data_IF_846843569140
#
_entry.id   IF_846843569140
#
_cell.length_a   1.000
_cell.length_b   1.000
_cell.length_c   1.000
_cell.angle_alpha   90.00
_cell.angle_beta   90.00
_cell.angle_gamma   90.00
#
_symmetry.space_group_name_H-M   'P 1'
#
loop_
_entity.id
_entity.type
_entity.pdbx_description
1 polymer ?
#
# COMPACT_ATOMS: atom_id res chain seq x y z
N UNK A 1 30.99 -55.27 -19.85
CA UNK A 1 30.75 -54.95 -18.78
C UNK A 1 30.02 -53.76 -18.84
N UNK A 2 28.86 -53.28 -18.28
CA UNK A 2 28.40 -52.10 -18.63
C UNK A 2 28.04 -51.54 -17.32
N UNK A 3 29.06 -49.86 -17.88
CA UNK A 3 28.93 -48.88 -16.87
C UNK A 3 27.99 -48.24 -16.01
N UNK A 4 27.73 -48.67 -14.97
CA UNK A 4 26.75 -48.16 -14.09
C UNK A 4 26.46 -46.00 -14.55
N UNK A 5 25.73 -45.98 -14.87
CA UNK A 5 25.50 -44.56 -14.73
C UNK A 5 25.13 -43.87 -13.23
N UNK A 6 25.95 -43.56 -12.67
CA UNK A 6 25.29 -42.62 -11.59
C UNK A 6 24.97 -41.66 -11.38
N UNK A 7 23.89 -41.59 -11.00
CA UNK A 7 22.66 -40.77 -10.95
C UNK A 7 22.88 -39.59 -10.35
N UNK A 8 22.84 -38.45 -11.09
CA UNK A 8 23.38 -36.79 -10.59
C UNK A 8 22.29 -36.80 -9.26
N UNK A 9 22.54 -36.25 -8.40
CA UNK A 9 22.41 -35.96 -6.89
C UNK A 9 21.42 -34.52 -7.40
N UNK A 10 20.05 -34.61 -7.30
CA UNK A 10 19.25 -33.33 -7.41
C UNK A 10 19.86 -32.19 -6.82
N UNK A 11 20.13 -31.24 -7.79
CA UNK A 11 20.52 -29.57 -7.62
C UNK A 11 19.65 -29.26 -6.31
N UNK A 12 20.41 -28.73 -4.91
CA UNK A 12 19.94 -27.98 -4.47
C UNK A 12 19.13 -26.54 -4.66
N UNK A 13 19.50 -26.30 -5.66
CA UNK A 13 18.52 -25.28 -6.15
C UNK A 13 16.74 -25.74 -6.30
N UNK A 14 16.97 -27.23 -6.94
CA UNK A 14 15.69 -26.88 -7.07
C UNK A 14 14.46 -27.07 -6.08
N UNK A 15 15.16 -27.45 -4.65
CA UNK A 15 14.26 -27.92 -3.37
C UNK A 15 13.57 -26.38 -3.20
N UNK A 16 14.70 -25.13 -3.20
CA UNK A 16 14.14 -24.19 -2.69
C UNK A 16 13.33 -23.18 -3.68
N UNK A 17 13.46 -23.75 -4.82
CA UNK A 17 12.55 -23.13 -5.94
C UNK A 17 10.90 -23.86 -5.52
N UNK A 18 10.29 -24.69 -4.64
CA UNK A 18 9.66 -25.37 -4.78
C UNK A 18 8.75 -25.42 -3.57
N UNK A 19 9.58 -24.68 -2.40
CA UNK A 19 9.24 -24.58 -1.04
C UNK A 19 7.69 -23.47 -1.51
N UNK A 20 7.11 -23.79 -0.28
CA UNK A 20 5.22 -22.58 -0.40
C UNK A 20 5.52 -21.83 0.97
N UNK A 21 5.38 -20.99 0.23
CA UNK A 21 5.94 -19.38 1.50
C UNK A 21 6.09 -19.88 2.46
N UNK A 22 5.22 -20.70 3.66
CA UNK A 22 5.39 -20.83 5.16
C UNK A 22 6.79 -21.78 5.28
N UNK A 23 6.84 -22.73 4.41
CA UNK A 23 7.99 -23.47 4.22
C UNK A 23 9.77 -22.52 4.05
N UNK A 24 9.45 -21.55 2.84
CA UNK A 24 10.16 -20.69 3.17
C UNK A 24 10.77 -20.06 4.08
N UNK A 25 9.91 -19.36 4.94
CA UNK A 25 9.99 -18.50 6.23
C UNK A 25 10.86 -19.39 7.16
N UNK A 26 10.07 -20.79 7.20
CA UNK A 26 10.61 -22.03 8.76
C UNK A 26 12.17 -21.92 8.21
N UNK A 27 12.50 -22.51 6.71
CA UNK A 27 13.62 -22.72 6.85
C UNK A 27 14.64 -21.29 6.52
N UNK A 28 13.96 -20.10 6.46
CA UNK A 28 14.94 -18.75 6.51
C UNK A 28 14.79 -18.83 8.32
N UNK A 29 14.11 -18.55 8.87
CA UNK A 29 14.50 -18.51 10.62
C UNK A 29 15.53 -19.90 11.04
N UNK A 30 15.89 -21.06 10.47
CA UNK A 30 16.16 -22.07 10.85
C UNK A 30 17.45 -21.63 10.29
N UNK A 31 17.88 -20.99 9.42
CA UNK A 31 19.21 -20.67 8.90
C UNK A 31 19.98 -19.07 9.47
N UNK A 32 18.61 -18.14 10.15
CA UNK A 32 19.45 -17.37 10.40
C UNK A 32 19.63 -17.81 12.71
N UNK A 33 18.80 -18.67 12.79
CA UNK A 33 19.00 -19.70 14.23
C UNK A 33 20.72 -19.85 14.22
N UNK A 34 20.84 -20.58 13.12
CA UNK A 34 22.16 -21.42 12.81
C UNK A 34 22.96 -20.28 12.46
N UNK A 35 22.70 -19.42 11.77
CA UNK A 35 23.92 -18.15 11.26
C UNK A 35 23.55 -17.19 11.38
N UNK A 36 23.78 -16.41 13.04
CA UNK A 36 23.15 -15.42 13.56
C UNK A 36 23.99 -14.09 13.01
N UNK A 37 25.06 -14.24 12.44
CA UNK A 37 26.04 -12.91 11.39
C UNK A 37 25.44 -13.18 10.05
N UNK A 38 24.77 -13.04 9.88
CA UNK A 38 23.79 -13.27 8.50
C UNK A 38 22.52 -12.13 8.63
N UNK A 39 22.03 -12.11 9.92
CA UNK A 39 20.46 -11.46 10.56
C UNK A 39 20.94 -10.07 9.79
N UNK A 40 22.02 -9.33 9.76
CA UNK A 40 21.95 -7.90 9.39
C UNK A 40 21.77 -7.64 7.85
N UNK A 41 22.60 -8.80 7.24
CA UNK A 41 22.06 -9.12 5.63
C UNK A 41 20.79 -9.36 5.30
N UNK A 42 19.96 -10.46 5.92
CA UNK A 42 18.86 -11.20 5.45
C UNK A 42 17.96 -9.46 6.00
N UNK A 43 18.28 -8.77 6.28
CA UNK A 43 17.57 -7.40 7.37
C UNK A 43 18.01 -6.29 6.14
N UNK A 44 19.02 -6.07 5.59
CA UNK A 44 19.12 -5.37 4.72
C UNK A 44 18.41 -5.75 3.09
N UNK A 45 18.30 -7.26 2.99
CA UNK A 45 18.22 -7.62 1.93
C UNK A 45 16.12 -7.35 1.63
N UNK A 46 15.79 -7.76 2.72
CA UNK A 46 14.68 -7.47 3.29
C UNK A 46 13.81 -5.91 3.08
N UNK A 47 14.92 -5.34 3.60
CA UNK A 47 14.38 -3.43 3.87
C UNK A 47 14.42 -3.41 2.17
N UNK A 48 15.36 -3.89 1.33
CA UNK A 48 15.33 -3.23 -0.33
C UNK A 48 14.20 -3.64 -1.05
N UNK A 49 13.85 -5.15 -0.64
CA UNK A 49 12.69 -5.50 -1.09
C UNK A 49 11.57 -5.11 -0.76
N UNK A 50 11.51 -3.99 0.00
CA UNK A 50 9.97 -3.72 0.82
C UNK A 50 10.55 -2.09 0.28
N UNK A 51 11.72 -1.74 0.17
CA UNK A 51 12.31 -0.62 -0.51
C UNK A 51 11.73 -0.29 -1.75
N UNK A 52 10.75 -0.21 -2.28
CA UNK A 52 9.79 0.86 -2.74
C UNK A 52 9.35 0.55 -4.25
N UNK A 53 8.16 0.61 -4.44
CA UNK A 53 7.90 1.16 -5.73
C UNK A 53 8.24 3.10 -5.57
N UNK A 54 8.34 3.77 -6.50
CA UNK A 54 8.64 4.92 -6.14
C UNK A 54 7.36 5.54 -6.39
N UNK A 55 7.41 7.10 -5.30
CA UNK A 55 6.23 7.55 -5.17
C UNK A 55 5.21 8.14 -6.44
N UNK A 56 6.15 7.47 -7.66
CA UNK A 56 5.53 8.33 -9.08
C UNK A 56 4.69 6.88 -9.50
N UNK A 57 5.88 5.83 -9.21
CA UNK A 57 5.26 4.50 -9.38
C UNK A 57 3.74 3.89 -9.03
N UNK A 58 3.69 4.07 -7.67
CA UNK A 58 2.37 4.10 -6.87
C UNK A 58 1.35 4.92 -7.41
N UNK A 59 1.69 6.12 -7.09
CA UNK A 59 0.44 7.42 -7.79
C UNK A 59 -0.02 7.03 -9.42
N UNK A 60 0.66 6.05 -10.28
CA UNK A 60 0.52 5.76 -11.26
C UNK A 60 -0.95 4.80 -11.38
N UNK A 61 -0.42 3.71 -10.46
CA UNK A 61 -0.85 2.43 -10.28
C UNK A 61 -2.33 3.29 -9.30
N UNK A 62 -2.46 3.48 -8.33
CA UNK A 62 -3.73 3.74 -7.61
C UNK A 62 -4.26 4.84 -8.60
N UNK A 63 -3.82 6.00 -9.73
CA UNK A 63 -4.87 6.09 -10.53
C UNK A 63 -5.49 5.66 -11.59
N UNK A 64 -4.42 4.50 -12.05
CA UNK A 64 -5.00 3.53 -12.85
C UNK A 64 -6.22 2.82 -12.16
N UNK A 65 -5.93 1.70 -11.06
CA UNK A 65 -6.97 1.10 -10.30
C UNK A 65 -8.28 1.96 -10.07
N UNK A 66 -8.37 3.18 -9.61
CA UNK A 66 -9.50 3.78 -8.96
C UNK A 66 -9.96 4.48 -10.25
N UNK A 67 -9.29 4.57 -11.87
CA UNK A 67 -10.33 5.41 -12.87
C UNK A 67 -10.17 4.51 -13.96
N UNK A 68 -9.85 2.96 -13.54
CA UNK A 68 -10.77 1.77 -14.02
C UNK A 68 -11.63 0.62 -13.95
N UNK A 69 -12.24 1.44 -12.67
CA UNK A 69 -13.57 1.08 -12.45
C UNK A 69 -14.47 1.42 -13.38
N UNK A 70 -15.33 0.63 -14.17
CA UNK A 70 -16.21 1.32 -15.01
C UNK A 70 -17.56 0.82 -14.55
N UNK A 71 -18.52 1.68 -15.33
CA UNK A 71 -20.06 1.37 -15.19
C UNK A 71 -20.94 0.02 -15.14
N UNK A 72 -19.92 -1.20 -15.29
CA UNK A 72 -20.36 -2.88 -15.54
C UNK A 72 -19.66 -3.09 -14.25
N UNK A 73 -18.88 -2.43 -13.54
CA UNK A 73 -18.28 -2.76 -12.37
C UNK A 73 -19.46 -2.75 -11.22
N UNK A 74 -19.75 -1.17 -11.53
CA UNK A 74 -20.54 -0.25 -10.54
C UNK A 74 -21.70 -1.23 -10.19
N UNK A 75 -22.63 -1.38 -11.24
CA UNK A 75 -23.97 -1.84 -11.73
C UNK A 75 -23.65 -3.56 -11.18
N UNK A 76 -23.10 -4.33 -10.97
CA UNK A 76 -22.58 -5.45 -10.16
C UNK A 76 -22.67 -5.37 -9.13
N UNK A 77 -22.02 -4.06 -8.55
CA UNK A 77 -22.73 -3.84 -7.23
C UNK A 77 -23.83 -3.02 -6.33
N UNK A 78 -24.25 -1.99 -7.47
CA UNK A 78 -25.19 -1.25 -6.53
C UNK A 78 -26.51 -2.07 -7.33
N UNK A 79 -27.74 -1.66 -6.10
CA UNK A 79 -29.09 -2.19 -6.96
C UNK A 79 -29.33 -3.51 -5.70
N UNK A 80 -30.65 -3.58 -6.32
CA UNK A 80 -31.54 -4.72 -5.19
C UNK A 80 -30.73 -5.86 -4.82
N UNK A 81 -30.57 -6.84 -4.13
CA UNK A 81 -29.82 -7.68 -3.43
C UNK A 81 -30.82 -8.52 -2.90
N UNK A 82 -30.60 -9.99 -2.19
CA UNK A 82 -31.30 -10.71 -1.62
C UNK A 82 -31.28 -10.27 0.19
N UNK A 83 -30.26 -9.45 -0.09
CA UNK A 83 -29.99 -8.91 1.86
C UNK A 83 -29.82 -7.33 1.41
N UNK A 84 -30.26 -6.46 0.81
CA UNK A 84 -31.40 -5.30 0.88
C UNK A 84 -30.66 -4.26 -0.67
N UNK A 85 -30.98 -3.29 -0.66
CA UNK A 85 -31.01 -2.73 -1.42
C UNK A 85 -29.72 -1.48 -1.51
N UNK A 86 -28.27 -1.62 -2.42
CA UNK A 86 -27.01 -0.89 -2.16
C UNK A 86 -27.41 0.80 -3.57
N UNK A 87 -27.03 1.62 -2.92
CA UNK A 87 -27.48 2.77 -3.50
C UNK A 87 -25.76 3.13 -3.96
N UNK A 88 -25.72 3.54 -5.72
CA UNK A 88 -24.92 3.48 -6.53
C UNK A 88 -23.55 4.48 -5.70
N UNK A 89 -23.91 5.39 -5.08
CA UNK A 89 -22.65 5.67 -4.38
C UNK A 89 -21.93 5.25 -3.60
N UNK A 90 -22.82 4.64 -2.10
CA UNK A 90 -22.37 3.89 -1.53
C UNK A 90 -21.33 2.34 -2.27
N UNK A 91 -22.31 1.63 -3.29
CA UNK A 91 -21.28 1.17 -3.95
C UNK A 91 -19.85 1.51 -4.44
N UNK A 92 -19.84 2.54 -5.13
CA UNK A 92 -18.61 3.30 -5.95
C UNK A 92 -17.70 3.48 -4.83
N UNK A 93 -18.09 3.83 -3.49
CA UNK A 93 -17.47 4.12 -2.42
C UNK A 93 -16.50 2.63 -1.84
N UNK A 94 -17.04 2.00 -1.73
CA UNK A 94 -16.60 0.51 -1.98
C UNK A 94 -15.91 0.08 -2.68
N UNK A 95 -16.05 0.00 -3.77
CA UNK A 95 -15.21 0.02 -4.82
C UNK A 95 -14.03 0.51 -4.85
N UNK A 96 -14.25 1.53 -4.74
CA UNK A 96 -12.93 2.48 -5.17
C UNK A 96 -11.89 2.57 -3.75
N UNK A 97 -12.80 2.01 -2.55
CA UNK A 97 -12.14 2.03 -1.34
C UNK A 97 -11.07 0.68 -1.58
N UNK A 98 -11.53 -0.48 -2.05
CA UNK A 98 -11.48 -1.77 -2.53
C UNK A 98 -9.77 -2.02 -3.46
N UNK A 99 -10.24 -0.90 -4.51
CA UNK A 99 -8.95 -0.48 -5.17
C UNK A 99 -7.99 0.19 -4.85
N UNK A 100 -8.18 0.40 -3.42
CA UNK A 100 -6.48 1.02 -2.88
C UNK A 100 -6.04 0.42 -1.53
N UNK A 101 -6.61 -0.56 -1.40
CA UNK A 101 -6.98 -1.07 0.32
C UNK A 101 -5.08 -1.58 0.20
N UNK A 102 -5.17 -2.54 -1.13
CA UNK A 102 -3.75 -2.94 -0.75
C UNK A 102 -2.89 -2.23 -0.87
N UNK A 103 -2.64 -1.19 -1.33
CA UNK A 103 -1.48 -0.22 -0.95
C UNK A 103 -1.41 0.55 0.48
N UNK A 104 -2.61 1.16 0.95
CA UNK A 104 -3.00 1.15 1.86
C UNK A 104 -2.38 0.34 3.06
N UNK A 105 -2.69 -0.98 3.06
CA UNK A 105 -2.62 -2.24 3.87
C UNK A 105 -0.68 -2.21 3.86
N UNK A 106 -0.06 -2.46 2.56
CA UNK A 106 1.27 -2.48 2.54
C UNK A 106 1.87 -0.94 3.37
N UNK A 107 1.19 0.16 2.99
CA UNK A 107 2.20 1.18 4.25
C UNK A 107 1.73 1.24 5.03
N UNK A 108 0.71 0.52 5.74
CA UNK A 108 0.95 0.20 7.51
C UNK A 108 1.48 -1.22 7.44
N UNK A 109 1.65 -1.99 6.99
CA UNK A 109 2.90 -3.30 7.06
C UNK A 109 3.93 -2.07 7.24
N UNK A 110 4.49 -1.43 6.54
CA UNK A 110 5.88 -0.69 6.24
C UNK A 110 5.84 0.12 7.73
N UNK A 111 4.92 0.56 8.24
CA UNK A 111 4.92 1.22 9.51
C UNK A 111 5.22 0.11 10.81
N UNK A 112 4.48 -0.56 11.08
CA UNK A 112 4.27 -2.29 11.86
C UNK A 112 5.87 -2.43 11.69
N UNK A 113 6.90 -2.59 10.62
CA UNK A 113 7.72 -3.03 10.33
C UNK A 113 9.39 -1.94 10.93
N UNK A 114 8.45 -1.14 10.94
CA UNK A 114 9.13 0.53 11.57
C UNK A 114 9.58 1.09 10.14
N UNK A 115 9.75 0.66 9.13
CA UNK A 115 10.36 1.18 7.97
C UNK A 115 9.54 2.03 7.36
N UNK A 116 9.67 3.43 7.77
CA UNK A 116 9.44 4.54 8.19
C UNK A 116 9.25 5.47 6.32
N UNK A 117 10.16 5.46 5.89
CA UNK A 117 10.75 5.74 4.25
C UNK A 117 9.84 5.69 3.73
N UNK A 118 9.89 3.96 3.57
CA UNK A 118 8.89 3.36 2.73
C UNK A 118 7.55 3.44 2.71
N UNK A 119 6.93 3.88 4.06
CA UNK A 119 5.65 4.17 4.47
C UNK A 119 5.09 5.47 4.05
N UNK A 120 5.98 6.54 4.34
CA UNK A 120 6.14 7.99 3.73
C UNK A 120 5.98 7.78 2.40
N UNK A 121 6.46 6.74 1.34
CA UNK A 121 6.52 6.94 -0.20
C UNK A 121 5.53 6.52 -0.98
N UNK A 122 4.99 5.48 0.12
CA UNK A 122 3.60 4.92 -0.01
C UNK A 122 2.72 5.69 0.33
N UNK A 123 2.54 6.48 1.36
CA UNK A 123 1.84 7.68 1.58
C UNK A 123 1.12 8.74 0.66
N UNK A 124 2.48 9.00 0.20
CA UNK A 124 2.45 9.99 -0.83
C UNK A 124 1.86 9.88 -1.98
N UNK A 125 2.58 8.63 -2.57
CA UNK A 125 2.20 7.82 -4.20
C UNK A 125 0.54 7.85 -3.84
N UNK A 126 -0.05 7.01 -2.97
CA UNK A 126 -1.29 7.30 -2.99
C UNK A 126 -2.24 8.44 -2.94
N UNK A 127 -1.90 9.67 -1.93
CA UNK A 127 -2.76 10.50 -2.29
C UNK A 127 -2.24 11.24 -3.61
N UNK A 128 -1.19 11.27 -4.34
CA UNK A 128 -0.74 11.96 -5.53
C UNK A 128 -1.59 10.84 -6.57
N UNK A 129 -1.74 9.94 -6.36
CA UNK A 129 -2.79 8.95 -7.20
C UNK A 129 -4.24 9.85 -7.06
N UNK A 130 -4.65 9.65 -6.29
CA UNK A 130 -5.84 10.05 -5.30
C UNK A 130 -6.32 11.38 -6.04
N UNK A 131 -4.97 12.27 -6.16
CA UNK A 131 -5.09 14.21 -6.77
C UNK A 131 -4.72 13.90 -8.15
N UNK A 132 -4.46 13.16 -8.88
CA UNK A 132 -4.52 13.10 -10.09
C UNK A 132 -5.91 12.56 -10.69
N UNK A 133 -6.99 12.07 -9.72
CA UNK A 133 -8.24 11.39 -10.65
C UNK A 133 -9.41 12.38 -9.77
N UNK A 134 -9.04 13.16 -9.13
CA UNK A 134 -10.11 14.02 -9.16
C UNK A 134 -10.63 15.02 -9.89
N UNK A 135 -10.17 15.47 -10.99
CA UNK A 135 -10.95 15.97 -12.15
C UNK A 135 -11.02 15.07 -13.29
N UNK A 136 -10.81 13.44 -12.77
CA UNK A 136 -10.96 12.41 -13.98
C UNK A 136 -12.59 12.59 -14.15
N UNK A 137 -13.22 13.18 -15.48
CA UNK A 137 -14.52 12.38 -15.61
C UNK A 137 -14.81 11.04 -16.28
N UNK A 138 -15.75 10.45 -15.48
CA UNK A 138 -16.15 8.93 -15.37
C UNK A 138 -17.65 8.58 -15.19
N UNK A 139 -18.21 7.92 -16.07
CA UNK A 139 -19.29 7.05 -15.78
C UNK A 139 -19.64 5.96 -14.91
N UNK A 140 -17.87 5.83 -14.38
CA UNK A 140 -18.11 4.34 -13.52
C UNK A 140 -18.00 4.71 -12.43
N UNK A 141 -16.99 4.33 -11.08
CA UNK A 141 -17.61 4.74 -9.87
C UNK A 141 -16.45 6.01 -9.43
N UNK A 142 -16.24 6.59 -10.04
CA UNK A 142 -15.25 8.00 -9.66
C UNK A 142 -16.76 9.28 -9.95
N UNK A 143 -17.33 8.73 -10.75
CA UNK A 143 -18.87 9.54 -11.56
C UNK A 143 -19.58 9.99 -9.96
N UNK A 144 -19.78 8.37 -9.63
CA UNK A 144 -20.99 8.38 -8.33
C UNK A 144 -20.08 8.52 -7.07
N UNK A 145 -19.17 8.87 -7.03
CA UNK A 145 -18.30 9.41 -5.78
C UNK A 145 -17.09 10.33 -5.36
N UNK A 146 -17.60 11.77 -6.40
CA UNK A 146 -16.57 12.44 -6.54
C UNK A 146 -15.82 13.09 -5.68
N UNK A 147 -16.23 13.46 -4.20
CA UNK A 147 -15.33 13.68 -3.21
C UNK A 147 -15.02 12.58 -2.63
N UNK A 148 -14.76 11.32 -3.16
CA UNK A 148 -13.47 10.02 -2.57
C UNK A 148 -12.14 10.12 -2.67
N UNK A 149 -11.73 10.98 -3.87
CA UNK A 149 -10.35 10.66 -3.96
C UNK A 149 -9.94 12.12 -2.76
N UNK A 150 -10.58 13.18 -2.12
CA UNK A 150 -10.08 13.86 -1.06
C UNK A 150 -10.49 13.63 -0.15
N UNK A 151 -11.47 12.44 0.20
CA UNK A 151 -11.66 12.11 1.93
C UNK A 151 -10.97 10.99 2.08
N UNK A 152 -10.27 9.79 1.02
CA UNK A 152 -9.47 9.39 1.27
C UNK A 152 -8.14 9.52 1.31
N UNK A 153 -7.48 10.52 0.75
CA UNK A 153 -6.72 11.22 0.99
C UNK A 153 -6.43 11.69 2.58
N UNK A 154 -7.69 12.46 2.69
CA UNK A 154 -6.91 12.55 4.13
C UNK A 154 -7.23 11.57 5.35
N UNK A 155 -8.11 10.04 5.32
CA UNK A 155 -8.05 9.21 5.48
C UNK A 155 -6.50 8.54 5.70
N UNK A 156 -5.79 8.30 4.61
CA UNK A 156 -4.49 7.94 4.35
C UNK A 156 -3.51 8.69 5.13
N UNK A 157 -3.69 9.84 4.90
CA UNK A 157 -2.82 11.14 6.07
C UNK A 157 -2.93 10.61 7.36
N UNK A 158 -4.19 10.47 7.42
CA UNK A 158 -4.16 9.82 9.20
C UNK A 158 -4.04 8.84 9.36
N UNK A 159 -4.20 7.65 8.93
CA UNK A 159 -3.45 6.26 9.08
C UNK A 159 -1.92 6.55 9.39
N UNK A 160 -1.40 6.77 8.33
CA UNK A 160 -0.12 6.80 8.02
C UNK A 160 0.32 7.48 9.56
N UNK A 161 0.03 8.87 9.97
CA UNK A 161 0.25 9.54 11.50
C UNK A 161 -0.23 8.68 12.31
N UNK A 162 -1.01 7.97 12.69
CA UNK A 162 -1.59 7.43 13.46
C UNK A 162 -0.15 6.17 13.97
N UNK A 163 -0.02 5.24 12.94
CA UNK A 163 1.00 4.09 12.76
C UNK A 163 2.22 4.75 12.93
N UNK A 164 2.75 5.83 12.72
CA UNK A 164 4.31 6.50 13.08
C UNK A 164 4.43 6.39 14.38
N UNK A 165 5.46 5.99 15.10
CA UNK A 165 5.78 6.04 16.62
C UNK A 165 5.73 7.44 17.18
N UNK A 166 5.42 7.56 18.27
CA UNK A 166 5.03 8.85 18.81
C UNK A 166 6.48 10.26 18.44
N UNK A 167 7.52 9.19 18.66
CA UNK A 167 9.01 9.64 18.99
C UNK A 167 9.57 10.41 17.65
N UNK A 168 8.85 10.11 16.55
CA UNK A 168 8.98 10.38 14.72
C UNK A 168 8.15 10.97 14.18
N UNK A 169 6.86 11.21 14.82
CA UNK A 169 5.64 11.64 14.35
C UNK A 169 5.74 12.76 13.52
N UNK A 170 6.02 14.02 14.68
CA UNK A 170 6.63 15.44 14.16
C UNK A 170 7.52 15.21 13.03
N UNK A 171 8.46 14.53 12.69
CA UNK A 171 9.46 14.47 11.65
C UNK A 171 8.74 13.75 10.75
N UNK A 172 7.99 12.84 10.64
CA UNK A 172 7.10 11.94 9.81
C UNK A 172 6.12 13.44 9.17
N UNK A 173 5.47 13.94 9.56
CA UNK A 173 4.70 15.06 9.52
C UNK A 173 5.27 16.28 8.45
N UNK A 174 6.65 16.61 9.02
CA UNK A 174 7.04 17.53 8.49
C UNK A 174 7.79 17.21 6.82
N UNK A 175 8.21 16.12 6.94
CA UNK A 175 8.79 15.53 5.45
C UNK A 175 7.62 15.26 4.44
N UNK A 176 6.50 14.27 5.21
CA UNK A 176 5.10 14.13 3.84
C UNK A 176 4.48 15.60 3.91
N UNK A 177 4.51 16.68 4.56
CA UNK A 177 3.86 17.59 4.07
C UNK A 177 4.54 18.50 3.22
N UNK A 178 5.91 18.44 3.18
CA UNK A 178 6.86 18.55 2.26
C UNK A 178 6.71 18.26 0.96
N UNK A 179 6.53 17.35 1.04
CA UNK A 179 6.57 16.07 -0.52
C UNK A 179 4.60 16.77 -1.25
N UNK A 180 4.20 16.35 -0.22
CA UNK A 180 2.36 16.15 -0.66
C UNK A 180 2.14 18.15 -0.82
N UNK A 181 3.02 19.03 -0.62
CA UNK A 181 2.32 20.60 -1.04
C UNK A 181 3.14 20.86 -2.20
N UNK A 182 4.50 20.16 -2.92
CA UNK A 182 4.90 20.18 -4.00
C UNK A 182 3.94 19.60 -5.22
N UNK A 183 3.52 18.32 -4.51
CA UNK A 183 3.15 17.45 -5.67
C UNK A 183 0.97 17.72 -5.59
N UNK A 184 0.82 17.94 -4.36
CA UNK A 184 -0.57 17.79 -4.43
C UNK A 184 -1.19 19.34 -3.60
N UNK A 185 -0.67 20.78 -4.27
CA UNK A 185 -0.68 21.91 -4.28
C UNK A 185 -2.48 22.28 -3.92
N UNK A 186 -3.43 22.06 -4.58
CA UNK A 186 -4.44 21.77 -4.79
C UNK A 186 -5.60 21.47 -3.12
N UNK A 187 -4.73 20.44 -2.39
CA UNK A 187 -5.09 20.23 -1.24
C UNK A 187 -4.11 20.11 0.17
N UNK A 188 -3.12 20.61 -0.14
CA UNK A 188 -1.88 21.32 0.56
C UNK A 188 -2.56 21.88 2.25
N UNK A 189 -3.74 22.49 1.98
CA UNK A 189 -4.34 23.03 3.23
C UNK A 189 -5.08 22.20 3.91
N UNK A 190 -5.93 21.06 3.17
CA UNK A 190 -6.89 20.70 3.49
C UNK A 190 -5.81 19.69 4.49
N UNK A 191 -5.11 18.77 3.95
CA UNK A 191 -4.22 17.58 4.15
C UNK A 191 -3.52 18.02 5.46
N UNK A 192 -2.65 19.25 5.73
CA UNK A 192 -2.29 19.80 6.92
C UNK A 192 -3.13 19.93 7.76
N UNK A 193 -4.49 20.48 7.86
CA UNK A 193 -5.63 20.77 8.68
C UNK A 193 -5.51 18.96 9.54
N UNK A 194 -6.01 17.88 8.05
CA UNK A 194 -6.04 16.63 8.76
C UNK A 194 -5.25 16.22 9.66
N UNK A 195 -3.65 16.51 9.34
CA UNK A 195 -2.59 16.06 9.82
C UNK A 195 -2.33 16.86 11.22
N UNK A 196 -2.82 18.02 11.46
CA UNK A 196 -2.39 19.02 12.58
C UNK A 196 -3.61 18.44 13.87
N UNK A 197 -4.31 17.92 13.85
CA UNK A 197 -5.35 16.67 14.34
C UNK A 197 -5.03 15.86 15.12
N UNK A 198 -4.53 15.16 14.04
CA UNK A 198 -3.82 13.15 14.56
C UNK A 198 -2.61 13.99 15.49
N UNK A 199 -1.94 15.05 15.52
CA UNK A 199 -0.42 15.54 16.32
C UNK A 199 -1.03 16.17 17.52
N UNK A 200 -2.10 16.73 17.67
CA UNK A 200 -2.78 17.15 18.66
C UNK A 200 -3.49 16.88 19.65
N UNK A 201 -4.18 15.42 19.45
CA UNK A 201 -4.69 14.64 20.45
C UNK A 201 -4.33 13.75 20.65
N UNK A 202 -3.06 13.63 20.75
CA UNK A 202 -2.28 12.33 21.84
C UNK A 202 -0.90 13.35 22.33
N UNK A 203 -1.21 14.38 22.57
CA UNK A 203 -0.22 15.13 23.52
C UNK A 203 -0.85 15.52 25.00
#
# INVERSE_FOLDING_TARGET
MPRRKIAAKPKAAEALERLQPEEAVAVLNQLLCKHPELKPEAESLATQMMSVSSIEDVAQEVYLEITSIDLESLNGRAGSHSWGYVEPSEAATELLTEAVEDRVEEMKRSLELGLLAPAEALCAGIVQGLYRARDTKSDGALGWAVDFPAEEAGLVVEEFLKGCRPSSRKAAYANLMQVLTERTSGWAEALASVAARVTTQQG
#
